data_IF_414783008542
#
_entry.id   IF_414783008542
#
_cell.length_a   1.000
_cell.length_b   1.000
_cell.length_c   1.000
_cell.angle_alpha   90.00
_cell.angle_beta   90.00
_cell.angle_gamma   90.00
#
_symmetry.space_group_name_H-M   'P 1'
#
loop_
_entity.id
_entity.type
_entity.pdbx_description
1 polymer ?
#
# COMPACT_ATOMS: atom_id res chain seq x y z
N UNK A 1 -90.43 82.92 -42.11
CA UNK A 1 -90.19 82.20 -40.51
C UNK A 1 -89.49 83.03 -39.65
N UNK A 2 -89.12 84.36 -39.97
CA UNK A 2 -88.09 85.22 -39.66
C UNK A 2 -88.88 86.82 -38.62
N UNK A 3 -90.32 86.92 -38.91
CA UNK A 3 -90.74 87.35 -38.56
C UNK A 3 -91.14 87.49 -36.95
N UNK A 4 -91.52 86.24 -36.93
CA UNK A 4 -92.17 85.79 -35.41
C UNK A 4 -90.71 86.19 -34.13
N UNK A 5 -89.42 85.85 -34.71
CA UNK A 5 -88.06 86.22 -33.72
C UNK A 5 -88.52 87.40 -33.64
N UNK A 6 -88.31 88.39 -34.86
CA UNK A 6 -88.46 89.89 -34.49
C UNK A 6 -89.52 90.34 -33.45
N UNK A 7 -91.06 89.71 -33.68
CA UNK A 7 -91.28 90.34 -32.83
C UNK A 7 -91.51 90.08 -31.58
N UNK A 8 -90.96 88.76 -30.95
CA UNK A 8 -90.39 88.10 -29.62
C UNK A 8 -89.33 89.23 -29.49
N UNK A 9 -88.05 89.55 -29.88
CA UNK A 9 -87.24 89.83 -29.16
C UNK A 9 -87.67 91.77 -29.38
N UNK A 10 -88.36 92.08 -30.28
CA UNK A 10 -89.00 93.37 -29.87
C UNK A 10 -90.01 93.68 -28.50
N UNK A 11 -90.49 92.07 -27.78
CA UNK A 11 -91.73 92.47 -26.76
C UNK A 11 -90.91 92.11 -25.49
N UNK A 12 -89.26 91.55 -25.66
CA UNK A 12 -88.62 91.27 -24.73
C UNK A 12 -87.75 92.87 -24.11
N UNK A 13 -87.59 93.60 -25.01
CA UNK A 13 -86.73 94.74 -25.59
C UNK A 13 -87.91 95.48 -24.54
N UNK A 14 -89.05 95.74 -25.14
CA UNK A 14 -90.04 96.52 -24.46
C UNK A 14 -90.16 96.02 -22.58
N UNK A 15 -90.20 94.73 -22.40
CA UNK A 15 -90.36 94.83 -21.31
C UNK A 15 -89.39 94.53 -19.91
N UNK A 16 -88.40 94.97 -20.79
CA UNK A 16 -86.63 95.48 -20.24
C UNK A 16 -86.93 96.89 -19.98
N UNK A 17 -87.27 97.07 -20.98
CA UNK A 17 -87.73 98.95 -20.77
C UNK A 17 -88.34 99.22 -19.86
N UNK A 18 -89.53 98.77 -20.20
CA UNK A 18 -90.84 99.07 -18.98
C UNK A 18 -90.52 98.48 -17.56
N UNK A 19 -89.96 97.27 -17.21
CA UNK A 19 -89.20 97.08 -16.32
C UNK A 19 -87.62 97.87 -15.69
N UNK A 20 -87.55 98.50 -16.02
CA UNK A 20 -86.47 99.37 -15.35
C UNK A 20 -86.94 100.78 -15.47
N UNK A 21 -87.97 101.29 -16.40
CA UNK A 21 -88.70 103.11 -16.18
C UNK A 21 -89.59 102.68 -14.89
N UNK A 22 -90.02 101.60 -14.25
CA UNK A 22 -90.66 101.20 -13.00
C UNK A 22 -90.19 101.26 -11.78
N UNK A 23 -88.84 101.37 -12.03
CA UNK A 23 -87.57 101.44 -10.77
C UNK A 23 -87.30 102.79 -10.20
N UNK A 24 -86.82 103.64 -11.54
CA UNK A 24 -85.97 104.83 -11.60
C UNK A 24 -87.10 106.22 -10.66
N UNK A 25 -87.92 105.87 -10.46
CA UNK A 25 -89.28 107.02 -9.91
C UNK A 25 -89.93 107.32 -8.80
N UNK A 26 -89.27 107.31 -7.80
CA UNK A 26 -89.84 107.76 -6.11
C UNK A 26 -88.94 108.33 -5.33
N UNK A 27 -88.37 109.26 -5.62
CA UNK A 27 -87.96 109.90 -4.07
C UNK A 27 -87.17 111.43 -4.27
N UNK A 28 -87.77 112.36 -4.35
CA UNK A 28 -87.65 113.53 -4.01
C UNK A 28 -88.54 114.46 -3.35
N UNK A 29 -88.35 114.57 -1.80
CA UNK A 29 -89.31 115.38 -1.50
C UNK A 29 -90.70 116.04 -1.31
N UNK A 30 -91.26 115.52 -0.55
CA UNK A 30 -92.46 116.56 -0.23
C UNK A 30 -92.74 116.25 1.43
N UNK A 31 -92.70 117.36 2.06
CA UNK A 31 -92.53 117.47 3.65
C UNK A 31 -94.15 116.97 3.87
N UNK A 32 -94.19 115.60 5.16
CA UNK A 32 -95.62 115.60 5.94
C UNK A 32 -94.45 115.31 7.31
N UNK A 33 -95.40 116.55 7.75
CA UNK A 33 -94.97 116.11 9.24
C UNK A 33 -95.72 115.22 10.52
N UNK A 34 -94.56 114.47 10.89
CA UNK A 34 -94.76 113.23 11.88
C UNK A 34 -95.29 112.40 12.30
N UNK A 35 -94.77 111.12 11.83
CA UNK A 35 -94.52 110.31 13.38
C UNK A 35 -93.19 109.95 13.80
N UNK A 36 -92.42 110.31 14.73
CA UNK A 36 -91.02 109.57 15.08
C UNK A 36 -91.33 107.90 15.41
N UNK A 37 -91.28 107.34 14.77
CA UNK A 37 -90.46 105.66 14.48
C UNK A 37 -89.41 105.40 14.42
N UNK A 38 -88.52 106.13 14.93
CA UNK A 38 -87.10 104.95 15.16
C UNK A 38 -87.39 103.48 16.10
N UNK A 39 -87.52 102.84 15.16
CA UNK A 39 -87.70 101.30 15.70
C UNK A 39 -86.87 100.67 14.73
N UNK A 40 -85.75 100.62 15.70
CA UNK A 40 -84.89 99.99 15.32
C UNK A 40 -84.75 98.35 14.73
N UNK A 41 -85.49 98.40 13.69
CA UNK A 41 -85.08 96.67 13.07
C UNK A 41 -84.68 96.54 11.97
N UNK A 42 -83.22 97.29 12.01
CA UNK A 42 -81.91 96.34 11.35
C UNK A 42 -82.62 95.17 11.71
N UNK A 43 -83.04 94.45 10.49
CA UNK A 43 -83.24 93.17 9.68
C UNK A 43 -82.06 92.03 11.50
N UNK A 44 -82.64 91.51 12.19
CA UNK A 44 -81.82 90.44 12.53
C UNK A 44 -81.54 88.97 11.59
N UNK A 45 -80.49 89.85 10.52
CA UNK A 45 -80.14 88.61 10.08
C UNK A 45 -79.08 87.40 10.27
N UNK A 46 -79.80 87.17 11.75
CA UNK A 46 -78.76 86.40 12.57
C UNK A 46 -79.22 84.82 12.03
N UNK A 47 -79.89 84.16 11.40
CA UNK A 47 -80.10 83.26 11.09
C UNK A 47 -79.18 82.89 10.00
N UNK A 48 -78.91 83.81 8.93
CA UNK A 48 -78.31 83.40 7.68
C UNK A 48 -76.90 83.35 8.38
N UNK A 49 -76.32 84.36 9.12
CA UNK A 49 -75.05 84.41 10.30
C UNK A 49 -74.55 83.33 10.70
N UNK A 50 -75.62 82.51 11.59
CA UNK A 50 -75.68 81.25 12.13
C UNK A 50 -75.82 80.40 11.39
N UNK A 51 -76.18 79.69 10.06
CA UNK A 51 -76.33 79.04 9.38
C UNK A 51 -74.65 79.29 8.62
N UNK A 52 -74.55 80.37 8.12
CA UNK A 52 -72.82 80.30 7.60
C UNK A 52 -71.79 79.68 8.41
N UNK A 53 -71.93 80.43 9.71
CA UNK A 53 -71.19 80.20 11.16
C UNK A 53 -70.54 78.73 10.99
N UNK A 54 -71.88 77.87 10.99
CA UNK A 54 -71.94 76.71 11.33
C UNK A 54 -71.58 75.66 10.21
N UNK A 55 -71.76 76.73 8.59
CA UNK A 55 -71.21 75.75 7.78
C UNK A 55 -69.77 76.04 7.55
N UNK A 56 -69.05 77.16 8.20
CA UNK A 56 -67.99 77.45 8.31
C UNK A 56 -66.89 76.86 9.03
N UNK A 57 -67.61 76.48 10.22
CA UNK A 57 -67.16 75.27 11.72
C UNK A 57 -67.11 73.76 11.20
N UNK A 58 -68.05 73.70 10.41
CA UNK A 58 -68.47 72.55 9.71
C UNK A 58 -67.17 71.73 8.92
N UNK A 59 -66.94 72.76 7.96
CA UNK A 59 -66.03 72.93 6.97
C UNK A 59 -64.38 72.41 7.50
N UNK A 60 -64.01 73.59 8.68
CA UNK A 60 -63.03 73.50 9.46
C UNK A 60 -62.78 72.31 10.13
N UNK A 61 -63.55 71.75 10.52
CA UNK A 61 -63.60 70.72 11.26
C UNK A 61 -63.40 69.24 10.21
N UNK A 62 -63.94 69.25 9.57
CA UNK A 62 -63.76 68.18 8.57
C UNK A 62 -62.87 68.24 7.87
N UNK A 63 -61.95 69.72 7.47
CA UNK A 63 -60.67 69.81 7.46
C UNK A 63 -59.71 69.00 7.89
N UNK A 64 -59.94 69.58 9.41
CA UNK A 64 -58.71 69.05 10.20
C UNK A 64 -58.68 67.52 10.49
N UNK A 65 -59.72 67.06 10.20
CA UNK A 65 -60.57 65.78 10.03
C UNK A 65 -59.36 64.80 9.84
N UNK A 66 -59.25 65.35 8.36
CA UNK A 66 -58.62 64.93 6.99
C UNK A 66 -57.20 64.83 7.05
N UNK A 67 -56.69 66.03 7.50
CA UNK A 67 -55.60 66.44 7.80
C UNK A 67 -54.71 65.56 9.25
N UNK A 68 -56.13 65.18 9.69
CA UNK A 68 -55.58 64.25 10.96
C UNK A 68 -55.16 62.99 10.50
N UNK A 69 -56.08 62.39 9.69
CA UNK A 69 -56.60 61.21 9.04
C UNK A 69 -55.10 61.06 8.37
N UNK A 70 -54.89 61.87 7.21
CA UNK A 70 -53.79 61.97 6.71
C UNK A 70 -51.96 61.68 7.03
N UNK A 71 -52.17 62.38 8.71
CA UNK A 71 -50.63 62.67 9.20
C UNK A 71 -50.90 60.62 9.73
N UNK A 72 -51.96 60.27 10.60
CA UNK A 72 -52.19 58.77 10.85
C UNK A 72 -51.85 57.91 10.00
N UNK A 73 -52.05 57.78 8.31
CA UNK A 73 -52.27 57.48 7.49
C UNK A 73 -50.65 57.04 7.02
N UNK A 74 -49.60 58.72 6.96
CA UNK A 74 -48.34 58.37 6.80
C UNK A 74 -47.75 57.50 7.68
N UNK A 75 -48.03 57.95 9.33
CA UNK A 75 -47.51 57.30 10.12
C UNK A 75 -47.05 55.65 10.40
N UNK A 76 -48.82 55.02 10.00
CA UNK A 76 -49.06 53.40 9.54
C UNK A 76 -48.44 52.91 8.35
N UNK A 77 -48.48 54.09 7.22
CA UNK A 77 -47.36 53.57 6.41
C UNK A 77 -45.93 53.37 6.38
N UNK A 78 -45.37 54.29 7.40
CA UNK A 78 -43.66 54.11 8.04
C UNK A 78 -43.86 52.84 8.29
N UNK A 79 -44.84 52.59 9.56
CA UNK A 79 -44.62 51.01 9.88
C UNK A 79 -44.58 50.01 9.08
N UNK A 80 -45.56 50.42 7.87
CA UNK A 80 -45.50 49.06 7.14
C UNK A 80 -44.04 48.79 6.12
N UNK A 81 -43.90 50.06 5.62
CA UNK A 81 -42.50 50.08 5.36
C UNK A 81 -41.19 49.61 5.97
N UNK A 82 -40.83 50.55 7.29
CA UNK A 82 -40.31 49.26 8.44
C UNK A 82 -40.17 47.72 8.59
N UNK A 83 -41.91 46.97 8.55
CA UNK A 83 -42.07 45.76 8.93
C UNK A 83 -41.83 44.93 7.55
N UNK A 84 -41.40 45.97 6.47
CA UNK A 84 -41.48 45.22 4.88
C UNK A 84 -40.57 44.67 4.77
N UNK A 85 -39.38 45.90 5.12
CA UNK A 85 -37.54 46.07 5.18
C UNK A 85 -37.46 44.72 6.31
N UNK A 86 -37.94 45.05 7.49
CA UNK A 86 -37.23 43.65 8.31
C UNK A 86 -37.82 42.43 7.78
N UNK A 87 -38.75 42.51 7.09
CA UNK A 87 -39.03 40.44 6.61
C UNK A 87 -38.65 40.41 5.93
N UNK A 88 -38.07 41.19 4.75
CA UNK A 88 -37.12 41.17 3.75
C UNK A 88 -35.86 40.62 4.14
N UNK A 89 -35.13 41.11 5.13
CA UNK A 89 -34.20 40.86 6.04
C UNK A 89 -34.55 39.50 5.99
N UNK A 90 -35.03 39.21 6.47
CA UNK A 90 -35.26 37.26 7.61
C UNK A 90 -35.58 36.83 6.33
N UNK A 91 -36.27 36.94 5.18
CA UNK A 91 -36.57 36.47 4.02
C UNK A 91 -34.99 35.84 3.37
N UNK A 92 -34.47 37.06 2.99
CA UNK A 92 -32.68 36.79 2.81
C UNK A 92 -32.17 36.06 3.44
N UNK A 93 -32.09 36.07 4.69
CA UNK A 93 -31.00 35.26 5.30
C UNK A 93 -31.36 34.30 5.31
N UNK A 94 -33.11 33.75 5.86
CA UNK A 94 -33.59 32.21 5.15
C UNK A 94 -33.25 31.76 4.05
N UNK A 95 -33.06 32.22 2.96
CA UNK A 95 -32.89 31.72 1.79
C UNK A 95 -31.27 31.24 1.66
N UNK A 96 -30.24 32.10 2.32
CA UNK A 96 -29.13 31.98 2.37
C UNK A 96 -28.62 30.61 3.32
N UNK A 97 -29.11 30.34 4.57
CA UNK A 97 -29.34 29.36 4.98
C UNK A 97 -29.77 28.23 4.19
N UNK A 98 -31.18 28.08 3.39
CA UNK A 98 -31.53 27.27 2.48
C UNK A 98 -30.35 26.46 1.33
N UNK A 99 -29.71 28.04 0.80
CA UNK A 99 -28.80 27.47 0.28
C UNK A 99 -27.42 26.62 0.75
N UNK A 100 -27.14 26.85 1.69
CA UNK A 100 -25.74 26.36 2.60
C UNK A 100 -26.49 25.04 2.92
N UNK A 101 -27.87 24.62 3.27
CA UNK A 101 -28.10 23.71 4.09
C UNK A 101 -28.53 22.74 2.19
N UNK A 102 -28.55 22.78 1.05
CA UNK A 102 -28.89 22.40 -0.35
C UNK A 102 -27.82 22.04 -0.78
N UNK A 103 -26.17 22.69 -0.31
CA UNK A 103 -24.92 21.98 -0.43
C UNK A 103 -24.41 21.05 0.33
N UNK A 104 -25.14 20.81 1.36
CA UNK A 104 -24.83 19.50 2.68
C UNK A 104 -24.79 18.36 1.62
N UNK A 105 -25.40 18.18 1.13
CA UNK A 105 -25.70 16.65 0.33
C UNK A 105 -24.49 16.27 -0.43
N UNK A 106 -24.09 17.22 -1.46
CA UNK A 106 -23.27 17.52 -2.23
C UNK A 106 -21.90 17.20 -1.28
N UNK A 107 -21.12 17.94 -0.18
CA UNK A 107 -20.50 17.72 0.81
C UNK A 107 -20.73 16.16 1.40
N UNK A 108 -21.19 15.78 1.72
CA UNK A 108 -21.68 14.42 2.19
C UNK A 108 -21.04 13.72 1.13
N UNK A 109 -21.51 13.48 -0.54
CA UNK A 109 -20.80 12.92 -1.38
C UNK A 109 -19.59 13.00 -1.42
N UNK A 110 -19.18 14.03 -1.28
CA UNK A 110 -17.62 13.79 -1.33
C UNK A 110 -16.67 13.33 -0.14
N UNK A 111 -17.07 13.71 0.81
CA UNK A 111 -17.00 12.66 1.92
C UNK A 111 -16.93 10.92 1.87
N UNK A 112 -17.71 10.95 1.27
CA UNK A 112 -18.22 8.97 1.05
C UNK A 112 -16.82 8.91 -0.03
N UNK A 113 -17.11 10.05 -1.42
CA UNK A 113 -16.04 9.77 -2.12
C UNK A 113 -14.40 9.44 -1.29
N UNK A 114 -14.40 10.34 -0.87
CA UNK A 114 -12.94 10.26 -0.05
C UNK A 114 -13.20 8.84 0.81
N UNK A 115 -13.65 8.61 1.40
CA UNK A 115 -14.11 7.24 2.50
C UNK A 115 -13.91 5.98 1.18
N UNK A 116 -14.37 6.20 0.04
CA UNK A 116 -13.99 5.03 -0.63
C UNK A 116 -12.63 4.87 -1.26
N UNK A 117 -12.40 5.98 -1.40
CA UNK A 117 -10.87 6.28 -1.96
C UNK A 117 -9.76 5.50 -0.70
N UNK A 118 -9.79 5.93 0.58
CA UNK A 118 -9.09 5.46 1.86
C UNK A 118 -9.46 3.75 1.83
N UNK A 119 -10.60 3.52 1.68
CA UNK A 119 -10.48 1.88 1.46
C UNK A 119 -10.15 0.96 0.08
N UNK A 120 -10.02 1.99 -1.10
CA UNK A 120 -8.95 1.55 -1.90
C UNK A 120 -7.87 0.87 -1.54
N UNK A 121 -6.89 2.37 -1.21
CA UNK A 121 -5.72 2.59 -0.79
C UNK A 121 -5.49 1.67 0.39
N UNK A 122 -6.42 1.34 1.17
CA UNK A 122 -6.32 0.04 2.38
C UNK A 122 -6.28 -1.31 1.78
N UNK A 123 -6.86 -1.26 0.91
CA UNK A 123 -6.63 -2.68 0.06
C UNK A 123 -5.45 -2.85 -0.77
N UNK A 124 -4.43 -1.95 -1.56
CA UNK A 124 -3.88 -1.91 -2.25
C UNK A 124 -2.56 -1.83 -1.15
N UNK A 125 -2.42 -1.63 -0.10
CA UNK A 125 -1.42 -1.47 0.62
C UNK A 125 -1.63 -3.10 1.45
N UNK A 126 -2.68 -3.76 1.63
CA UNK A 126 -2.78 -5.15 2.40
C UNK A 126 -2.16 -5.85 1.02
N UNK A 127 -2.61 -5.78 -0.16
CA UNK A 127 -1.93 -6.47 -1.33
C UNK A 127 -0.17 -6.21 -1.70
N UNK A 128 0.26 -5.17 -1.41
CA UNK A 128 1.39 -4.67 -1.51
C UNK A 128 2.20 -5.53 -0.30
N UNK A 129 1.45 -5.77 1.16
CA UNK A 129 2.56 -6.34 2.19
C UNK A 129 2.17 -7.91 1.77
N UNK A 130 1.03 -8.38 1.33
CA UNK A 130 1.44 -9.58 0.76
C UNK A 130 2.67 -9.88 0.17
N UNK A 131 3.05 -9.11 -1.08
CA UNK A 131 3.76 -9.32 -2.19
C UNK A 131 4.96 -9.42 -1.58
N UNK A 132 5.42 -8.29 -0.48
CA UNK A 132 6.26 -8.13 0.37
C UNK A 132 6.70 -9.39 1.12
N UNK A 133 5.78 -10.04 1.69
CA UNK A 133 5.85 -11.22 2.62
C UNK A 133 6.26 -12.62 1.67
N UNK A 134 5.60 -12.23 0.41
CA UNK A 134 6.26 -13.22 -0.57
C UNK A 134 7.68 -13.36 -1.11
N UNK A 135 8.15 -12.13 -1.35
CA UNK A 135 9.45 -11.62 -1.96
C UNK A 135 10.53 -11.76 -0.60
N UNK A 136 9.87 -11.59 0.48
CA UNK A 136 10.78 -12.20 1.68
C UNK A 136 11.03 -13.81 1.70
N UNK A 137 10.01 -15.29 1.19
CA UNK A 137 9.77 -16.00 1.58
C UNK A 137 10.68 -16.62 0.03
N UNK A 138 10.54 -16.23 -1.31
CA UNK A 138 11.63 -16.28 -1.96
C UNK A 138 12.67 -15.87 -2.39
N UNK A 139 13.40 -14.82 -0.91
CA UNK A 139 14.56 -14.71 -0.98
C UNK A 139 15.35 -15.49 -0.10
N UNK A 140 14.70 -16.07 1.00
CA UNK A 140 14.69 -16.75 1.97
C UNK A 140 14.80 -18.63 1.23
N UNK A 141 14.28 -19.06 0.61
CA UNK A 141 14.38 -19.81 -0.58
C UNK A 141 15.52 -19.48 -1.44
N UNK A 142 16.37 -18.47 -1.63
CA UNK A 142 17.48 -18.35 -2.76
C UNK A 142 18.71 -18.52 -1.50
N UNK A 143 18.68 -18.03 -0.62
CA UNK A 143 19.46 -18.11 0.08
C UNK A 143 20.04 -19.32 0.70
N UNK A 144 18.78 -20.02 1.18
CA UNK A 144 18.78 -22.10 1.31
C UNK A 144 19.57 -22.70 0.06
N UNK A 145 19.17 -22.32 -1.13
CA UNK A 145 19.06 -22.77 -2.14
C UNK A 145 21.22 -22.52 -2.40
N UNK A 146 21.02 -21.44 -2.27
CA UNK A 146 22.74 -21.14 -2.05
C UNK A 146 23.87 -21.49 -1.03
N UNK A 147 23.54 -22.27 -0.09
CA UNK A 147 23.81 -22.83 1.06
C UNK A 147 24.05 -24.39 0.35
N UNK A 148 23.05 -24.67 0.46
CA UNK A 148 23.20 -25.96 -0.81
C UNK A 148 24.01 -26.59 -1.61
N UNK A 149 23.48 -25.50 -2.11
CA UNK A 149 24.69 -25.76 -3.30
C UNK A 149 25.92 -25.49 -3.20
N UNK A 150 26.15 -24.64 -2.27
CA UNK A 150 27.59 -24.97 -1.57
C UNK A 150 28.48 -26.08 -1.06
N UNK A 151 27.37 -26.77 -0.13
CA UNK A 151 27.84 -28.23 0.43
C UNK A 151 28.01 -29.07 -0.38
N UNK A 152 27.56 -29.14 -1.33
CA UNK A 152 27.17 -29.96 -2.67
C UNK A 152 28.78 -30.05 -3.14
N UNK A 153 28.94 -28.64 -3.60
CA UNK A 153 30.28 -28.50 -4.42
C UNK A 153 31.65 -28.68 -3.29
N UNK A 154 30.83 -28.18 -2.13
CA UNK A 154 32.54 -28.91 -1.25
C UNK A 154 32.53 -30.18 -1.23
N UNK A 155 31.69 -31.20 -0.95
CA UNK A 155 31.32 -32.39 -1.02
C UNK A 155 32.24 -33.52 -2.47
N UNK A 156 31.93 -32.78 -3.56
CA UNK A 156 32.17 -32.80 -4.73
C UNK A 156 33.80 -32.88 -5.21
N UNK A 157 34.05 -31.17 -4.07
CA UNK A 157 35.87 -31.34 -4.46
C UNK A 157 36.09 -32.19 -2.99
N UNK A 158 35.66 -32.42 -2.57
CA UNK A 158 36.06 -33.33 -1.30
C UNK A 158 36.55 -34.67 -1.87
N UNK A 159 35.39 -35.32 -2.38
CA UNK A 159 35.22 -36.84 -2.87
C UNK A 159 36.47 -36.62 -4.12
N UNK A 160 36.14 -35.67 -5.03
CA UNK A 160 37.22 -35.49 -6.22
C UNK A 160 38.85 -35.30 -5.83
N UNK A 161 39.12 -34.73 -4.56
CA UNK A 161 40.39 -34.57 -4.18
C UNK A 161 40.73 -36.64 -3.56
N UNK A 162 40.20 -36.50 -2.56
CA UNK A 162 40.36 -38.33 -2.34
C UNK A 162 40.59 -38.82 -3.45
N UNK A 163 39.91 -38.88 -4.84
CA UNK A 163 40.06 -39.73 -5.75
C UNK A 163 41.94 -39.67 -6.03
N UNK A 164 42.11 -38.24 -6.61
CA UNK A 164 43.24 -38.33 -6.86
C UNK A 164 44.06 -38.57 -5.79
N UNK A 165 44.09 -38.25 -4.36
CA UNK A 165 45.05 -38.65 -3.56
C UNK A 165 45.17 -40.23 -3.10
N UNK A 166 44.08 -41.31 -4.08
CA UNK A 166 43.93 -42.66 -3.90
C UNK A 166 44.85 -43.19 -5.13
N UNK A 167 44.60 -42.29 -6.55
CA UNK A 167 45.21 -42.60 -7.47
C UNK A 167 46.67 -42.01 -7.66
N UNK A 168 47.43 -41.00 -6.61
CA UNK A 168 48.48 -41.07 -6.82
C UNK A 168 49.12 -41.97 -5.68
N UNK A 169 48.77 -42.37 -4.52
CA UNK A 169 49.38 -43.80 -3.68
C UNK A 169 49.27 -44.88 -4.50
N UNK A 170 48.32 -45.12 -5.36
CA UNK A 170 48.20 -46.22 -6.27
C UNK A 170 49.30 -46.24 -7.23
N UNK A 171 50.01 -45.14 -8.21
CA UNK A 171 51.04 -44.98 -9.11
C UNK A 171 52.05 -45.01 -8.09
N UNK A 172 52.67 -44.45 -6.87
CA UNK A 172 53.54 -44.53 -5.73
C UNK A 172 53.77 -46.25 -5.63
N UNK A 173 53.01 -46.58 -4.81
CA UNK A 173 53.26 -48.31 -4.64
C UNK A 173 53.40 -48.52 -5.69
N UNK A 174 52.95 -48.46 -7.01
CA UNK A 174 53.28 -49.72 -8.43
C UNK A 174 54.63 -48.93 -8.56
N UNK A 175 55.27 -47.73 -8.63
CA UNK A 175 56.84 -47.69 -8.89
C UNK A 175 57.52 -47.95 -7.79
N UNK A 176 57.32 -48.09 -6.43
CA UNK A 176 58.19 -48.42 -5.85
C UNK A 176 58.56 -50.40 -5.89
N UNK A 177 57.16 -50.92 -6.13
CA UNK A 177 56.99 -52.50 -6.44
C UNK A 177 57.82 -52.63 -8.03
N UNK A 178 57.89 -51.74 -9.09
CA UNK A 178 58.58 -52.17 -10.15
C UNK A 178 60.05 -51.67 -9.49
N UNK A 179 60.44 -50.74 -9.36
CA UNK A 179 61.71 -50.63 -8.54
C UNK A 179 61.88 -51.46 -7.88
N UNK A 180 61.14 -52.75 -6.84
CA UNK A 180 62.07 -53.16 -6.35
C UNK A 180 62.08 -55.03 -6.82
N UNK A 181 61.17 -55.10 -8.01
CA UNK A 181 61.19 -56.43 -8.82
C UNK A 181 62.59 -55.71 -9.30
N UNK A 182 62.82 -54.44 -9.68
CA UNK A 182 64.16 -54.26 -11.02
C UNK A 182 65.50 -54.62 -9.81
N UNK A 183 65.78 -54.37 -8.64
CA UNK A 183 66.37 -54.01 -7.42
C UNK A 183 66.75 -55.82 -7.76
N UNK A 184 65.65 -56.53 -7.28
CA UNK A 184 65.87 -58.35 -7.23
C UNK A 184 66.47 -58.36 -8.52
N UNK A 185 66.00 -58.80 -8.93
CA UNK A 185 66.48 -58.82 -10.52
C UNK A 185 67.80 -58.53 -11.17
N UNK A 186 68.15 -57.38 -10.76
CA UNK A 186 69.56 -56.82 -11.11
C UNK A 186 70.64 -57.90 -9.91
N UNK A 187 70.02 -58.02 -8.74
CA UNK A 187 70.57 -58.70 -7.26
C UNK A 187 70.95 -60.19 -7.98
N UNK A 188 69.78 -60.70 -8.20
CA UNK A 188 70.14 -61.87 -8.67
C UNK A 188 71.04 -62.26 -10.37
N UNK A 189 70.86 -61.58 -11.29
CA UNK A 189 71.36 -61.42 -12.43
C UNK A 189 73.19 -61.60 -11.53
N UNK A 190 73.48 -59.96 -10.91
CA UNK A 190 74.75 -59.98 -10.37
C UNK A 190 75.29 -61.79 -9.94
N UNK A 191 74.64 -62.44 -9.11
CA UNK A 191 74.94 -63.75 -8.10
C UNK A 191 75.11 -64.65 -9.35
N UNK A 192 74.50 -64.66 -10.54
CA UNK A 192 74.63 -65.54 -11.58
C UNK A 192 75.88 -65.17 -12.23
N UNK A 193 76.68 -63.76 -12.54
CA UNK A 193 77.36 -63.41 -13.34
C UNK A 193 78.58 -64.17 -12.50
N UNK A 194 78.59 -63.49 -10.87
CA UNK A 194 79.21 -64.23 -10.00
C UNK A 194 80.00 -65.55 -10.30
N UNK A 195 78.89 -65.95 -9.57
CA UNK A 195 78.62 -67.57 -9.92
C UNK A 195 79.66 -67.80 -11.62
N UNK A 196 79.51 -67.85 -12.06
CA UNK A 196 80.06 -67.72 -13.81
C UNK A 196 81.35 -67.65 -13.77
N UNK A 197 81.62 -66.44 -13.68
CA UNK A 197 83.17 -65.61 -12.89
C UNK A 197 84.12 -66.81 -12.28
N UNK A 198 83.43 -67.97 -11.38
CA UNK A 198 84.01 -68.38 -10.25
C UNK A 198 84.32 -69.84 -11.36
N UNK A 199 83.26 -70.09 -12.00
CA UNK A 199 83.73 -71.32 -13.02
C UNK A 199 84.31 -70.84 -13.79
N UNK A 200 84.48 -69.56 -14.52
CA UNK A 200 85.27 -69.66 -15.27
C UNK A 200 87.23 -69.32 -15.26
N UNK A 201 86.97 -68.63 -13.65
CA UNK A 201 88.01 -68.79 -13.47
C UNK A 201 88.71 -70.37 -12.41
N UNK A 202 88.36 -71.20 -12.33
CA UNK A 202 88.09 -72.09 -11.60
C UNK A 202 88.45 -73.30 -13.13
N UNK A 203 87.97 -72.92 -14.34
CA UNK A 203 88.22 -73.71 -15.54
C UNK A 203 89.52 -73.33 -15.91
N UNK A 204 89.98 -71.87 -16.10
CA UNK A 204 90.86 -71.43 -16.29
C UNK A 204 92.77 -71.58 -15.43
N UNK A 205 91.77 -72.08 -14.45
CA UNK A 205 93.22 -72.63 -13.24
C UNK A 205 93.36 -74.55 -13.54
N UNK A 206 92.31 -74.94 -14.12
CA UNK A 206 92.49 -76.35 -14.75
C UNK A 206 93.43 -76.41 -15.81
N UNK A 207 92.90 -75.21 -17.02
CA UNK A 207 93.87 -75.73 -18.30
C UNK A 207 95.50 -74.76 -18.27
N UNK A 208 95.38 -74.02 -16.93
CA UNK A 208 97.08 -73.59 -16.73
C UNK A 208 97.52 -74.74 -15.77
N UNK A 209 97.26 -75.53 -14.69
CA UNK A 209 97.42 -77.08 -14.30
C UNK A 209 97.99 -78.17 -15.42
N UNK A 210 97.21 -78.07 -16.27
CA UNK A 210 96.92 -79.12 -17.40
C UNK A 210 98.47 -78.99 -18.56
N UNK A 211 98.65 -77.39 -18.65
CA UNK A 211 99.81 -76.72 -19.70
C UNK A 211 101.29 -76.56 -18.78
N UNK A 212 100.78 -76.62 -17.54
CA UNK A 212 102.24 -77.08 -16.51
C UNK A 212 102.62 -78.12 -16.30
N UNK A 213 101.43 -79.13 -16.28
CA UNK A 213 101.96 -80.55 -15.63
C UNK A 213 101.91 -81.22 -16.45
N UNK A 214 100.97 -81.54 -17.77
CA UNK A 214 100.93 -82.75 -18.76
C UNK A 214 99.61 -83.37 -18.56
N UNK A 215 99.26 -83.34 -17.05
CA UNK A 215 97.86 -84.31 -16.50
C UNK A 215 97.10 -83.32 -15.82
N UNK A 216 95.61 -83.68 -16.17
CA UNK A 216 94.39 -82.93 -15.34
C UNK A 216 94.48 -83.69 -13.90
N UNK A 217 94.35 -83.03 -12.95
CA UNK A 217 93.64 -83.48 -11.66
C UNK A 217 92.08 -83.60 -11.83
N UNK A 218 91.23 -84.74 -12.14
CA UNK A 218 90.10 -84.73 -11.71
C UNK A 218 89.79 -84.54 -9.95
N UNK A 219 88.81 -83.40 -9.70
CA UNK A 219 88.51 -83.18 -8.23
C UNK A 219 87.29 -84.55 -8.40
N UNK A 220 87.49 -85.51 -7.45
CA UNK A 220 86.83 -86.03 -6.62
C UNK A 220 85.62 -85.10 -6.60
N UNK A 221 83.79 -85.69 -6.83
CA UNK A 221 83.03 -84.83 -6.44
C UNK A 221 82.76 -84.96 -4.61
N UNK A 222 83.36 -83.87 -4.20
CA UNK A 222 82.79 -83.67 -2.52
C UNK A 222 81.68 -83.56 -2.35
N UNK A 223 80.94 -84.58 -2.01
CA UNK A 223 79.51 -85.31 -2.07
C UNK A 223 78.16 -84.02 -1.92
N UNK A 224 77.59 -83.93 -2.89
CA UNK A 224 76.32 -83.39 -2.79
C UNK A 224 75.32 -84.68 -3.63
N UNK A 225 73.98 -85.07 -2.97
CA UNK A 225 73.30 -85.84 -2.46
C UNK A 225 72.62 -85.56 -4.00
N UNK A 226 72.74 -87.11 -4.39
CA UNK A 226 71.64 -87.53 -5.29
C UNK A 226 70.25 -87.79 -5.91
N UNK A 227 69.83 -87.78 -4.16
CA UNK A 227 68.65 -88.47 -3.70
C UNK A 227 67.62 -87.08 -3.21
N UNK A 228 67.77 -85.85 -3.59
CA UNK A 228 66.71 -85.06 -2.96
C UNK A 228 66.18 -84.00 -4.05
N UNK A 229 66.24 -84.33 -5.51
CA UNK A 229 65.34 -83.55 -6.52
C UNK A 229 63.48 -83.93 -6.14
N UNK A 230 63.66 -85.21 -5.68
CA UNK A 230 62.37 -85.84 -5.39
C UNK A 230 61.38 -85.02 -4.14
N UNK A 231 62.28 -84.28 -3.94
CA UNK A 231 61.83 -83.43 -2.08
C UNK A 231 61.82 -81.82 -2.61
N UNK A 232 61.20 -81.39 -3.91
CA UNK A 232 61.10 -79.68 -3.87
C UNK A 232 59.84 -79.32 -2.92
N UNK A 233 60.17 -79.57 -1.29
CA UNK A 233 59.58 -79.02 -0.57
C UNK A 233 59.58 -77.28 -0.92
N UNK A 234 58.11 -76.82 -1.04
CA UNK A 234 58.31 -75.13 -0.85
C UNK A 234 58.72 -74.99 0.87
N UNK A 235 60.47 -74.46 0.88
CA UNK A 235 61.08 -74.87 2.37
C UNK A 235 60.58 -73.13 2.98
N UNK A 236 59.97 -72.28 2.02
CA UNK A 236 59.95 -70.79 2.39
C UNK A 236 58.51 -71.09 3.28
N UNK A 237 58.30 -71.62 4.52
CA UNK A 237 57.30 -72.09 5.67
C UNK A 237 56.28 -70.54 5.81
N UNK A 238 56.60 -69.73 5.14
CA UNK A 238 56.14 -68.46 4.99
C UNK A 238 55.46 -67.97 4.14
N UNK A 239 55.55 -68.37 3.06
CA UNK A 239 55.02 -68.48 1.30
C UNK A 239 53.83 -69.38 1.56
N UNK A 240 53.82 -70.85 2.43
CA UNK A 240 52.54 -71.74 2.71
C UNK A 240 51.05 -71.03 3.34
N UNK A 241 51.20 -70.18 4.23
CA UNK A 241 50.72 -69.62 4.95
C UNK A 241 50.41 -68.20 4.30
N UNK A 242 50.60 -67.58 3.20
CA UNK A 242 50.49 -66.97 2.28
C UNK A 242 49.79 -66.93 1.91
N UNK A 243 49.81 -68.76 0.88
CA UNK A 243 49.24 -68.99 -0.09
C UNK A 243 47.46 -69.38 0.21
N UNK A 244 47.52 -69.94 1.86
CA UNK A 244 46.45 -70.47 2.60
C UNK A 244 45.36 -69.28 2.95
N UNK A 245 45.93 -67.89 3.05
CA UNK A 245 45.62 -66.69 3.09
C UNK A 245 44.52 -66.32 2.22
N UNK A 246 45.63 -66.45 0.75
CA UNK A 246 44.97 -65.73 -0.37
C UNK A 246 43.48 -66.84 -1.19
N UNK A 247 44.12 -68.45 -0.86
CA UNK A 247 42.68 -69.01 -1.43
C UNK A 247 41.75 -68.57 -0.49
N UNK A 248 41.61 -69.12 0.42
CA UNK A 248 40.45 -68.66 1.48
C UNK A 248 39.70 -67.20 1.48
N UNK A 249 40.59 -66.35 0.80
CA UNK A 249 39.91 -65.44 0.60
C UNK A 249 39.14 -64.73 -0.74
N UNK A 250 39.05 -65.83 -1.40
CA UNK A 250 38.11 -65.84 -2.26
C UNK A 250 36.76 -66.58 -2.58
N UNK A 251 36.59 -67.27 -1.12
CA UNK A 251 35.25 -68.05 -1.27
C UNK A 251 34.13 -67.81 -0.54
N UNK A 252 33.80 -66.81 0.01
CA UNK A 252 32.69 -66.48 0.72
C UNK A 252 31.85 -65.44 0.16
N UNK A 253 31.14 -65.48 -0.38
CA UNK A 253 29.87 -64.43 -0.59
C UNK A 253 30.29 -63.15 -1.86
N UNK A 254 30.33 -63.47 -3.14
CA UNK A 254 29.13 -62.94 -4.05
C UNK A 254 27.94 -63.83 -3.96
N UNK A 255 26.84 -63.39 -3.40
CA UNK A 255 25.17 -63.24 -3.01
C UNK A 255 24.68 -62.49 -4.06
N UNK A 256 24.38 -62.41 -4.95
CA UNK A 256 23.58 -61.16 -6.26
C UNK A 256 22.35 -61.15 -5.74
N UNK A 257 21.28 -59.69 -5.57
CA UNK A 257 20.34 -60.07 -5.35
C UNK A 257 20.10 -58.12 -4.71
N UNK A 258 20.42 -57.19 -6.20
CA UNK A 258 19.62 -56.34 -6.57
C UNK A 258 18.23 -56.39 -6.15
N UNK A 259 17.67 -55.45 -4.87
CA UNK A 259 16.59 -54.91 -5.18
C UNK A 259 16.13 -53.58 -4.72
N UNK A 260 15.77 -52.68 -5.26
CA UNK A 260 15.40 -51.20 -5.61
C UNK A 260 14.19 -51.43 -4.72
N UNK A 261 14.03 -49.81 -3.62
CA UNK A 261 12.97 -49.10 -3.73
C UNK A 261 12.73 -49.35 -1.69
N UNK A 262 12.33 -47.91 -1.87
CA UNK A 262 11.49 -47.23 -0.54
C UNK A 262 12.02 -47.06 0.64
N UNK A 263 12.24 -46.12 1.61
CA UNK A 263 11.90 -46.14 3.26
C UNK A 263 12.81 -45.26 3.63
N UNK A 264 12.24 -44.18 4.20
CA UNK A 264 12.73 -43.08 4.89
C UNK A 264 13.23 -43.59 6.25
N UNK A 265 14.59 -42.32 6.89
CA UNK A 265 14.47 -43.18 8.45
C UNK A 265 14.10 -42.17 9.49
N UNK A 266 14.49 -42.90 10.57
CA UNK A 266 14.25 -42.28 11.92
C UNK A 266 15.18 -43.46 13.05
N UNK A 267 15.77 -42.57 13.86
CA UNK A 267 16.32 -42.61 15.74
C UNK A 267 17.76 -43.33 15.44
N UNK A 268 18.81 -42.86 16.47
CA UNK A 268 19.24 -41.81 16.65
C UNK A 268 20.63 -42.31 17.31
N UNK A 269 21.25 -40.69 17.77
CA UNK A 269 22.27 -40.57 18.33
C UNK A 269 23.21 -39.69 17.60
N UNK A 270 23.06 -38.40 18.23
CA UNK A 270 23.01 -37.78 19.01
C UNK A 270 25.65 -37.76 19.44
N UNK A 271 25.67 -36.73 18.48
CA UNK A 271 26.98 -35.84 19.62
C UNK A 271 27.30 -34.72 18.77
N UNK A 272 27.45 -33.79 20.13
CA UNK A 272 27.23 -32.23 19.95
C UNK A 272 28.62 -31.67 19.44
N UNK A 273 28.93 -30.57 18.83
CA UNK A 273 29.61 -29.44 19.75
C UNK A 273 29.37 -27.98 19.37
N UNK A 274 29.29 -27.53 20.58
CA UNK A 274 29.69 -25.85 20.17
C UNK A 274 28.43 -25.02 19.91
N UNK A 275 28.01 -24.34 20.77
CA UNK A 275 27.04 -22.76 20.40
C UNK A 275 28.33 -21.94 20.63
N UNK A 276 28.60 -20.71 19.71
CA UNK A 276 29.16 -19.53 19.37
C UNK A 276 27.45 -18.52 19.24
N UNK A 277 27.20 -17.92 19.94
CA UNK A 277 27.13 -16.52 19.88
C UNK A 277 26.70 -15.87 18.77
N UNK A 278 25.40 -15.95 18.70
CA UNK A 278 25.01 -14.92 17.81
C UNK A 278 23.38 -15.09 17.64
N UNK A 279 22.75 -14.46 18.90
CA UNK A 279 22.03 -13.95 19.18
C UNK A 279 21.04 -12.60 18.96
N UNK A 280 21.47 -11.59 17.91
CA UNK A 280 20.57 -9.99 18.76
C UNK A 280 21.07 -9.03 17.33
N UNK A 281 20.42 -10.03 16.21
CA UNK A 281 19.40 -8.36 15.35
C UNK A 281 18.41 -8.73 14.76
N UNK A 282 17.78 -9.64 14.51
CA UNK A 282 16.15 -10.28 13.56
C UNK A 282 15.25 -9.27 15.23
N UNK A 283 15.12 -9.23 16.39
CA UNK A 283 13.98 -9.28 17.14
C UNK A 283 13.69 -7.47 17.54
N UNK A 284 14.31 -6.56 16.85
CA UNK A 284 13.81 -5.13 16.83
C UNK A 284 13.26 -4.95 15.42
N UNK A 285 12.74 -5.41 14.77
CA UNK A 285 11.71 -5.26 13.21
C UNK A 285 10.66 -5.20 13.59
N UNK A 286 10.46 -5.94 14.39
CA UNK A 286 8.53 -6.16 14.27
C UNK A 286 7.76 -5.57 15.14
N UNK A 287 8.53 -4.19 16.18
CA UNK A 287 8.02 -3.29 16.93
C UNK A 287 7.08 -2.46 16.14
N UNK A 288 7.82 -1.91 15.38
CA UNK A 288 7.62 -0.66 14.40
C UNK A 288 6.19 -0.65 13.47
N UNK A 289 6.08 -2.17 12.81
CA UNK A 289 5.08 -2.27 11.44
C UNK A 289 3.82 -2.44 12.86
N UNK A 290 3.81 -3.19 13.73
CA UNK A 290 2.40 -3.20 14.55
C UNK A 290 1.96 -2.31 15.24
N UNK A 291 2.94 -0.94 16.10
CA UNK A 291 2.75 0.20 16.59
C UNK A 291 1.67 0.91 16.07
N UNK A 292 2.04 0.99 14.17
CA UNK A 292 1.45 1.77 13.60
C UNK A 292 -0.06 1.80 13.14
N UNK A 293 0.07 0.17 13.02
CA UNK A 293 -1.41 0.11 13.06
C UNK A 293 -2.24 -0.27 13.86
N UNK A 294 -1.72 -0.11 15.25
CA UNK A 294 -2.66 0.06 16.70
C UNK A 294 -3.14 1.10 16.80
N UNK A 295 -1.79 2.52 16.42
CA UNK A 295 -2.74 3.89 16.53
C UNK A 295 -3.61 4.51 15.56
N UNK A 296 -3.78 4.07 14.69
CA UNK A 296 -4.87 3.91 13.57
C UNK A 296 -6.33 3.34 13.99
N UNK A 297 -6.26 2.42 14.58
CA UNK A 297 -7.29 1.46 14.46
C UNK A 297 -8.09 2.63 16.01
N UNK A 298 -7.34 3.54 16.57
CA UNK A 298 -8.15 4.25 18.04
C UNK A 298 -9.02 5.55 17.46
N UNK A 299 -8.76 5.70 15.97
CA UNK A 299 -9.78 6.65 15.51
C UNK A 299 -11.66 6.52 14.89
N UNK A 300 -11.73 5.28 15.93
CA UNK A 300 -13.63 6.01 15.91
C UNK A 300 -13.90 5.85 17.13
N UNK A 301 -14.85 7.14 17.28
CA UNK A 301 -15.95 6.92 17.39
C UNK A 301 -16.94 8.03 16.97
N UNK A 302 -17.01 8.21 15.57
CA UNK A 302 -18.00 9.60 15.10
C UNK A 302 -18.94 8.82 14.69
N UNK A 303 -19.49 7.46 15.00
CA UNK A 303 -20.49 7.17 14.56
C UNK A 303 -21.63 6.89 15.38
N UNK A 304 -21.47 7.85 16.56
CA UNK A 304 -22.41 7.46 17.58
C UNK A 304 -23.42 8.46 17.98
N UNK A 305 -23.64 10.09 16.87
CA UNK A 305 -24.18 11.20 17.31
C UNK A 305 -25.48 10.94 15.85
N UNK A 306 -25.88 10.16 15.18
CA UNK A 306 -26.97 10.38 14.22
C UNK A 306 -28.01 9.97 14.09
N UNK A 307 -28.32 8.18 15.58
CA UNK A 307 -29.11 7.78 15.90
C UNK A 307 -30.18 8.20 16.78
N UNK A 308 -30.53 9.83 17.55
CA UNK A 308 -31.05 10.01 18.49
C UNK A 308 -32.19 11.23 17.87
N UNK A 309 -32.56 11.55 16.44
CA UNK A 309 -33.19 12.10 15.91
C UNK A 309 -34.37 11.40 15.08
N UNK A 310 -35.22 10.62 15.70
CA UNK A 310 -36.28 9.93 15.05
C UNK A 310 -37.16 9.83 15.89
#
# INVERSE_FOLDING_TARGET
>A
MFENFRERLHMVQQDFTTGLKTLGDKSRDTKIKRRPRFEESLPHFSAGLEILSRYEENWFLLHKRTKDCAQAAEAVDGDIVMLSAHWERRRTALTQLQEQLQSLPAFISELDAITANIAHLEGDFEEMESRLVYLETLCCQCEQQTVKQHHINQLEAYKKKKRRELEALEVELNSEHAQKVAEQEQAQQQKLRERQKVYEEAFHQDVEQYLSTGYLQHREPTGADVSVLDQMTVTNISDEEALDDFLNSTGDDISHGSSLTSGNPNSGGALQPEENSSHTVAAKRFDVVFKASSTLCSLTPIKFFMKLSQ
#
